data_IF_190544494379
#
_entry.id   IF_190544494379
#
_cell.length_a   1.000
_cell.length_b   1.000
_cell.length_c   1.000
_cell.angle_alpha   90.00
_cell.angle_beta   90.00
_cell.angle_gamma   90.00
#
_symmetry.space_group_name_H-M   'P 1'
#
loop_
_entity.id
_entity.type
_entity.pdbx_description
1 polymer ?
#
# COMPACT_ATOMS: atom_id res chain seq x y z
N UNK A 1 4.72 2.49 -15.22
CA UNK A 1 4.46 4.44 -14.31
C UNK A 1 3.44 4.76 -13.21
N UNK A 2 1.80 3.17 -13.54
CA UNK A 2 1.19 3.25 -12.48
C UNK A 2 1.07 3.21 -11.20
N UNK A 3 2.00 2.23 -10.73
CA UNK A 3 2.25 2.47 -9.61
C UNK A 3 2.77 3.56 -8.59
N UNK A 4 3.85 3.66 -9.55
CA UNK A 4 4.60 5.90 -8.72
C UNK A 4 3.35 6.73 -8.96
N UNK A 5 2.09 6.64 -9.59
CA UNK A 5 0.89 7.52 -9.81
C UNK A 5 0.39 7.76 -7.98
N UNK A 6 0.28 6.32 -7.98
CA UNK A 6 -0.79 5.90 -6.64
C UNK A 6 -0.04 6.56 -5.52
N UNK A 7 1.13 6.02 -5.52
CA UNK A 7 2.20 6.12 -4.71
C UNK A 7 2.67 7.42 -3.99
N UNK A 8 2.77 8.09 -5.08
CA UNK A 8 2.82 9.73 -4.79
C UNK A 8 1.68 9.84 -4.80
N UNK A 9 0.64 10.13 -4.87
CA UNK A 9 -0.49 11.36 -3.99
C UNK A 9 -0.73 9.81 -2.89
N UNK A 10 -0.75 8.87 -2.52
CA UNK A 10 0.19 8.58 -1.10
C UNK A 10 1.03 9.12 -0.30
N UNK A 11 2.25 10.12 -1.05
CA UNK A 11 3.17 10.48 -0.43
C UNK A 11 2.09 12.20 -0.12
N UNK A 12 1.97 12.70 -0.75
CA UNK A 12 0.98 14.00 -0.53
C UNK A 12 -0.02 13.95 0.64
N UNK A 13 -0.51 12.17 0.92
CA UNK A 13 -0.91 12.35 2.15
C UNK A 13 -0.08 12.45 3.46
N UNK A 14 0.63 11.74 3.52
CA UNK A 14 2.35 11.48 4.29
C UNK A 14 2.75 13.23 4.86
N UNK A 15 2.90 13.59 3.94
CA UNK A 15 2.98 15.28 4.02
C UNK A 15 2.45 15.71 4.47
N UNK A 16 1.04 15.65 4.03
CA UNK A 16 -0.33 16.47 4.81
C UNK A 16 -0.36 16.25 6.21
N UNK A 17 0.31 14.78 6.86
CA UNK A 17 -0.04 14.48 8.44
C UNK A 17 1.41 14.77 9.02
N UNK A 18 2.79 14.88 8.13
CA UNK A 18 3.82 15.63 8.73
C UNK A 18 3.26 17.23 8.70
N UNK A 19 3.12 18.22 8.06
CA UNK A 19 2.63 19.37 7.81
C UNK A 19 1.70 19.52 9.33
N UNK A 20 0.71 18.76 9.41
CA UNK A 20 -0.57 18.01 10.48
C UNK A 20 0.64 18.17 12.14
N UNK A 21 1.10 17.60 12.17
CA UNK A 21 2.11 16.98 13.36
C UNK A 21 2.94 18.63 13.81
N UNK A 22 3.72 19.36 12.25
CA UNK A 22 4.22 20.23 13.20
C UNK A 22 3.55 21.87 13.49
N UNK A 23 2.35 21.40 12.51
CA UNK A 23 1.60 22.36 13.28
C UNK A 23 0.66 22.36 15.26
N UNK A 24 0.65 21.16 14.97
CA UNK A 24 0.26 20.56 16.67
C UNK A 24 0.83 20.29 17.36
N UNK A 25 2.52 20.26 17.11
CA UNK A 25 3.77 20.38 17.64
C UNK A 25 3.41 18.95 18.74
N UNK A 26 2.80 18.27 17.96
CA UNK A 26 2.90 16.58 18.16
C UNK A 26 2.19 15.83 17.02
N UNK A 27 2.19 14.18 17.84
CA UNK A 27 1.66 13.23 17.01
C UNK A 27 -0.01 13.20 17.29
N UNK A 28 -0.53 13.80 18.21
CA UNK A 28 -1.97 13.56 19.20
C UNK A 28 -2.76 14.62 18.05
N UNK A 29 -3.86 13.85 18.15
CA UNK A 29 -5.05 14.83 17.58
C UNK A 29 -6.67 14.15 18.39
N UNK A 30 -7.50 15.29 18.90
CA UNK A 30 -8.41 14.98 19.32
C UNK A 30 -7.66 14.51 20.96
N UNK A 31 -8.86 13.54 21.38
CA UNK A 31 -8.70 12.48 22.57
C UNK A 31 -7.77 11.78 22.80
N UNK A 32 -7.58 11.16 21.42
CA UNK A 32 -6.42 9.83 21.49
C UNK A 32 -5.98 9.77 20.16
N UNK A 33 -6.86 10.35 19.06
CA UNK A 33 -6.04 10.27 17.85
C UNK A 33 -4.71 10.07 17.50
N UNK A 34 -4.01 9.48 16.59
CA UNK A 34 -2.34 9.46 16.46
C UNK A 34 -2.21 9.82 14.81
N UNK A 35 -1.43 10.98 14.30
CA UNK A 35 -1.71 11.22 12.79
C UNK A 35 -0.19 10.48 12.23
N UNK A 36 0.86 9.81 13.41
CA UNK A 36 2.29 9.15 13.31
C UNK A 36 1.96 7.86 12.13
N UNK A 37 0.73 7.29 12.03
CA UNK A 37 0.67 5.50 11.15
C UNK A 37 0.17 6.28 9.89
N UNK A 38 -0.38 7.65 9.46
CA UNK A 38 -1.05 8.24 8.62
C UNK A 38 0.49 8.64 7.68
N UNK A 39 2.02 9.36 8.09
CA UNK A 39 2.17 9.62 8.06
C UNK A 39 3.31 8.10 7.36
N UNK A 40 3.62 7.63 8.30
CA UNK A 40 4.72 5.88 7.95
C UNK A 40 4.04 5.65 6.73
N UNK A 41 2.73 5.17 7.20
CA UNK A 41 1.72 4.46 5.90
C UNK A 41 1.61 5.06 4.52
N UNK A 42 1.77 6.20 4.47
CA UNK A 42 1.56 6.99 3.04
C UNK A 42 3.34 7.25 2.46
N UNK A 43 3.71 7.34 3.18
CA UNK A 43 5.27 6.81 2.68
C UNK A 43 5.60 5.70 2.18
N UNK A 44 5.32 4.92 3.12
CA UNK A 44 5.54 3.39 2.65
C UNK A 44 4.66 3.14 1.57
N UNK A 45 3.71 3.66 0.98
CA UNK A 45 3.08 3.42 -0.72
C UNK A 45 4.41 3.66 -1.57
N UNK A 46 5.53 4.26 -1.08
CA UNK A 46 6.42 4.37 -2.30
C UNK A 46 7.15 3.29 -2.58
N UNK A 47 7.57 2.24 -1.34
CA UNK A 47 7.92 0.75 -1.92
C UNK A 47 6.85 -0.27 -2.23
N UNK A 48 5.50 0.02 -1.34
CA UNK A 48 4.39 -0.86 -0.91
C UNK A 48 4.02 -0.99 -2.88
N UNK A 49 3.57 -0.38 -3.35
CA UNK A 49 2.71 0.21 -4.40
C UNK A 49 3.62 -0.13 -5.82
N UNK A 50 4.79 0.51 -6.29
CA UNK A 50 5.91 0.19 -6.71
C UNK A 50 6.49 -1.16 -6.96
N UNK A 51 6.70 -2.12 -5.68
CA UNK A 51 6.88 -3.71 -5.45
C UNK A 51 6.06 -4.51 -6.18
N UNK A 52 4.56 -4.53 -6.56
CA UNK A 52 3.55 -4.97 -6.96
C UNK A 52 4.03 -5.01 -8.32
N UNK A 53 4.28 -3.71 -9.36
CA UNK A 53 4.14 -3.11 -10.67
C UNK A 53 5.44 -4.00 -10.88
N UNK A 54 6.68 -3.99 -10.26
CA UNK A 54 7.88 -4.19 -10.62
C UNK A 54 7.85 -5.42 -10.44
N UNK A 55 7.27 -6.63 -9.49
CA UNK A 55 7.12 -7.98 -9.65
C UNK A 55 6.27 -8.27 -11.41
N UNK A 56 5.13 -7.53 -11.44
CA UNK A 56 4.55 -7.82 -12.88
C UNK A 56 5.53 -7.68 -13.83
N UNK A 57 5.90 -6.58 -13.62
CA UNK A 57 7.04 -5.99 -14.72
C UNK A 57 8.34 -7.28 -15.12
N UNK A 58 8.79 -8.08 -14.08
CA UNK A 58 9.65 -9.44 -14.62
C UNK A 58 8.89 -10.54 -14.72
N UNK A 59 7.32 -10.34 -14.48
CA UNK A 59 6.76 -12.03 -14.58
C UNK A 59 6.59 -12.09 -16.40
N UNK A 60 5.67 -13.06 -16.60
CA UNK A 60 5.43 -13.26 -18.33
C UNK A 60 4.27 -13.13 -18.29
N UNK A 61 3.62 -12.43 -16.98
CA UNK A 61 2.28 -12.06 -17.01
C UNK A 61 2.00 -10.75 -18.25
N UNK A 62 1.25 -10.90 -19.19
CA UNK A 62 0.48 -10.04 -20.11
C UNK A 62 0.24 -8.46 -19.45
N UNK A 63 0.63 -7.16 -20.05
CA UNK A 63 0.19 -6.20 -19.30
C UNK A 63 -1.39 -5.70 -18.95
N UNK A 64 -1.52 -6.28 -20.06
CA UNK A 64 -3.53 -6.50 -19.96
C UNK A 64 -4.46 -6.83 -18.32
N UNK A 65 -3.21 -7.95 -18.23
CA UNK A 65 -3.73 -8.86 -16.79
C UNK A 65 -3.43 -7.98 -15.75
N UNK A 66 -1.86 -7.52 -16.18
CA UNK A 66 -1.35 -7.48 -14.94
C UNK A 66 -1.78 -5.78 -14.35
N UNK A 67 -2.21 -5.07 -15.19
CA UNK A 67 -2.82 -3.56 -14.91
C UNK A 67 -3.55 -3.42 -13.69
N UNK A 68 -5.15 -4.57 -13.70
CA UNK A 68 -5.78 -4.13 -12.77
C UNK A 68 -5.21 -4.75 -11.27
N UNK A 69 -4.18 -5.54 -11.39
CA UNK A 69 -4.02 -5.36 -10.26
C UNK A 69 -2.93 -4.51 -9.94
N UNK A 70 -2.23 -3.90 -9.85
CA UNK A 70 -1.24 -2.74 -9.75
C UNK A 70 -2.64 -1.37 -9.47
N UNK A 71 -4.02 -1.31 -10.27
CA UNK A 71 -4.88 -0.13 -9.98
C UNK A 71 -5.16 -1.02 -8.64
N UNK A 72 -5.86 -2.15 -8.10
CA UNK A 72 -6.18 -2.28 -7.19
C UNK A 72 -5.41 -2.27 -5.92
N UNK A 73 -4.22 -2.52 -6.21
CA UNK A 73 -3.11 -2.61 -5.02
C UNK A 73 -3.21 -1.20 -4.94
N UNK A 74 -2.95 -0.36 -6.10
CA UNK A 74 -2.56 1.43 -5.65
C UNK A 74 -4.19 2.26 -4.80
N UNK A 75 -5.12 1.73 -5.61
CA UNK A 75 -6.92 2.39 -4.77
C UNK A 75 -6.78 1.74 -3.65
N UNK A 76 -6.54 0.17 -3.27
CA UNK A 76 -6.70 -0.22 -1.91
C UNK A 76 -5.89 0.73 -0.87
N UNK A 77 -4.40 0.47 -1.14
CA UNK A 77 -3.31 1.51 -0.16
C UNK A 77 -4.14 2.98 -0.14
N UNK A 78 -4.02 3.82 -0.91
CA UNK A 78 -4.22 4.87 -1.17
C UNK A 78 -5.63 5.72 -0.23
N UNK A 79 -6.50 4.38 -0.43
CA UNK A 79 -7.67 4.55 0.41
C UNK A 79 -7.74 3.79 1.86
N UNK A 80 -6.85 3.19 2.05
CA UNK A 80 -6.33 2.52 3.19
C UNK A 80 -5.60 4.09 4.15
N UNK A 81 -5.17 4.70 3.21
CA UNK A 81 -4.81 5.71 4.31
C UNK A 81 -5.63 6.88 4.68
N UNK A 82 -6.60 6.96 3.75
CA UNK A 82 -8.01 7.77 3.86
C UNK A 82 -8.74 7.48 5.24
N UNK A 83 -8.97 6.13 5.60
CA UNK A 83 -9.34 5.31 6.57
C UNK A 83 -8.91 5.73 7.92
N UNK A 84 -6.95 5.74 7.53
CA UNK A 84 -6.10 5.89 8.65
C UNK A 84 -6.77 7.36 9.66
N UNK A 85 -7.00 8.70 8.11
CA UNK A 85 -6.85 9.76 8.27
C UNK A 85 -8.10 10.25 9.05
N UNK A 86 -8.83 9.55 8.37
CA UNK A 86 -10.43 9.50 9.44
C UNK A 86 -10.40 9.06 10.47
N UNK A 87 -10.03 8.14 10.85
CA UNK A 87 -9.84 7.42 12.69
C UNK A 87 -9.43 8.55 13.48
N UNK A 88 -7.88 9.24 12.85
CA UNK A 88 -7.25 9.87 13.39
C UNK A 88 -8.05 11.42 13.48
N UNK A 89 -8.83 12.02 12.61
CA UNK A 89 -9.16 13.24 13.05
C UNK A 89 -10.77 13.23 13.47
N UNK A 90 -11.46 11.89 14.02
CA UNK A 90 -12.54 11.63 14.53
C UNK A 90 -11.66 11.55 16.02
N UNK A 91 -10.36 12.19 16.28
CA UNK A 91 -9.90 11.63 17.54
C UNK A 91 -9.52 10.54 18.03
N UNK A 92 -9.80 9.05 17.54
CA UNK A 92 -9.60 8.10 18.17
C UNK A 92 -8.35 6.89 17.67
N UNK A 93 -8.03 6.11 18.13
CA UNK A 93 -6.83 5.89 18.07
C UNK A 93 -7.31 4.80 16.88
N UNK A 94 -6.44 4.46 16.64
CA UNK A 94 -5.93 3.01 14.94
C UNK A 94 -6.12 1.94 15.33
N UNK A 95 -5.86 1.26 16.90
CA UNK A 95 -6.29 0.35 17.74
C UNK A 95 -7.79 0.28 17.71
N UNK A 96 -8.73 1.31 18.20
CA UNK A 96 -9.99 1.12 18.12
C UNK A 96 -10.81 0.49 17.23
N UNK A 97 -11.73 -0.35 17.02
CA UNK A 97 -12.85 -1.00 16.33
C UNK A 97 -13.45 0.27 15.44
N UNK A 98 -13.31 0.60 14.22
CA UNK A 98 -14.35 1.26 13.54
C UNK A 98 -14.80 0.90 12.27
N UNK A 99 -15.95 1.24 11.36
CA UNK A 99 -15.77 1.02 10.18
C UNK A 99 -14.72 1.66 9.29
N UNK A 100 -13.95 2.51 9.82
CA UNK A 100 -13.18 3.23 8.70
C UNK A 100 -11.50 1.97 9.02
N UNK A 101 -11.56 2.00 10.37
CA UNK A 101 -10.27 0.93 10.75
C UNK A 101 -10.64 -0.42 9.89
N UNK A 102 -11.72 -0.99 10.00
CA UNK A 102 -12.46 -2.45 9.02
C UNK A 102 -12.08 -2.36 7.62
N UNK A 103 -12.48 -1.06 7.32
CA UNK A 103 -12.69 -1.35 5.49
C UNK A 103 -10.64 -0.85 5.83
N UNK A 104 -9.61 -0.03 6.17
CA UNK A 104 -8.32 -0.22 6.22
C UNK A 104 -7.64 -1.48 6.24
N UNK A 105 -8.40 -2.05 6.94
CA UNK A 105 -7.63 -3.62 7.38
C UNK A 105 -8.06 -4.19 6.00
N UNK A 106 -9.72 -4.76 5.31
CA UNK A 106 -10.11 -5.04 3.88
C UNK A 106 -8.78 -4.56 3.04
N UNK A 107 -9.01 -3.34 2.88
CA UNK A 107 -8.07 -2.49 1.56
C UNK A 107 -6.56 -3.36 1.86
N UNK A 108 -5.86 -2.93 2.96
CA UNK A 108 -4.37 -3.42 3.08
C UNK A 108 -4.61 -4.89 2.96
N UNK A 109 -5.13 -5.55 3.26
CA UNK A 109 -5.38 -7.41 2.31
C UNK A 109 -5.62 -7.52 1.40
N UNK A 110 -6.38 -6.76 0.39
CA UNK A 110 -6.75 -6.63 -0.97
C UNK A 110 -5.22 -5.98 -1.47
N UNK A 111 -4.52 -5.31 -1.04
CA UNK A 111 -3.49 -4.90 -1.39
C UNK A 111 -2.51 -6.27 -1.42
N UNK A 112 -2.48 -6.83 -0.17
CA UNK A 112 -1.37 -7.99 0.45
C UNK A 112 -1.63 -8.96 -0.94
N UNK A 113 -2.97 -9.55 -1.49
CA UNK A 113 -3.30 -10.50 -1.84
C UNK A 113 -2.37 -9.98 -3.28
N UNK A 114 -2.71 -8.85 -3.65
CA UNK A 114 -2.10 -8.12 -5.26
C UNK A 114 -1.08 -8.66 -5.14
N UNK A 115 0.03 -8.22 -4.21
CA UNK A 115 1.39 -8.61 -3.81
C UNK A 115 2.05 -9.95 -4.09
N UNK A 116 1.01 -10.78 -3.23
CA UNK A 116 1.20 -12.38 -3.32
C UNK A 116 1.21 -12.70 -4.63
N UNK A 117 -0.38 -11.78 -5.50
CA UNK A 117 -0.06 -13.01 -6.83
C UNK A 117 0.67 -12.52 -7.91
N UNK A 118 1.23 -10.95 -7.88
CA UNK A 118 2.55 -10.43 -8.57
C UNK A 118 3.43 -11.71 -8.03
N UNK A 119 3.80 -11.97 -6.85
CA UNK A 119 5.08 -12.12 -6.43
C UNK A 119 5.03 -14.15 -7.34
N UNK A 120 3.76 -14.52 -7.24
CA UNK A 120 3.91 -15.95 -7.58
C UNK A 120 3.55 -15.78 -9.59
N UNK A 121 3.21 -15.22 -10.09
CA UNK A 121 3.35 -14.98 -11.00
C UNK A 121 5.06 -15.09 -11.72
N UNK A 122 5.92 -13.98 -10.57
CA UNK A 122 7.21 -13.52 -10.89
C UNK A 122 7.93 -14.78 -10.77
N UNK A 123 8.18 -15.74 -9.88
CA UNK A 123 8.10 -17.16 -9.38
C UNK A 123 7.89 -17.96 -10.82
N UNK A 124 6.57 -18.02 -11.13
CA UNK A 124 6.21 -19.20 -12.22
C UNK A 124 7.22 -18.72 -13.47
N UNK A 125 7.31 -17.58 -13.80
CA UNK A 125 8.29 -16.86 -14.90
C UNK A 125 9.87 -17.42 -14.58
N UNK A 126 10.38 -17.39 -13.38
CA UNK A 126 11.85 -18.04 -13.68
C UNK A 126 12.03 -19.55 -14.53
N UNK A 127 13.01 -19.61 -15.45
CA UNK A 127 13.75 -20.91 -15.96
C UNK A 127 13.53 -21.88 -14.84
N UNK A 128 13.33 -23.01 -15.30
CA UNK A 128 13.61 -24.19 -14.57
C UNK A 128 14.79 -24.29 -15.04
N UNK A 129 15.57 -24.13 -14.02
CA UNK A 129 17.39 -24.67 -13.95
C UNK A 129 16.91 -26.70 -14.58
N UNK A 130 17.34 -26.32 -16.29
CA UNK A 130 17.38 -27.41 -16.44
C UNK A 130 18.25 -28.60 -16.02
N UNK A 131 18.03 -29.50 -14.78
CA UNK A 131 18.48 -30.56 -14.23
C UNK A 131 18.64 -31.77 -15.55
N UNK A 132 19.10 -31.65 -16.63
CA UNK A 132 19.28 -32.64 -17.57
C UNK A 132 20.58 -33.44 -16.76
N UNK A 133 21.26 -34.50 -16.26
CA UNK A 133 22.52 -34.84 -16.16
C UNK A 133 23.05 -35.11 -17.15
N UNK A 134 23.88 -34.52 -17.57
CA UNK A 134 24.59 -35.09 -19.12
C UNK A 134 25.24 -36.55 -18.33
N UNK A 135 24.74 -37.50 -20.04
CA UNK A 135 24.97 -38.80 -19.59
C UNK A 135 26.75 -38.46 -20.00
#
# INVERSE_FOLDING_TARGET
>A
MLGLRYAIGATMLAFSAGIWMSVNQGRYTGAAGNILPLHALGFHALQAVPLVAWLFSLSATPEREARPWVHAAGAAWLTACLGIAWQTAAGRPVTEPSLAMLATVVLLFGWLLSAVHAFQAWRASRPRAVLQPTT
#
